data_IF_133500381435
#
_entry.id   IF_133500381435
#
_cell.length_a   1.000
_cell.length_b   1.000
_cell.length_c   1.000
_cell.angle_alpha   90.00
_cell.angle_beta   90.00
_cell.angle_gamma   90.00
#
_symmetry.space_group_name_H-M   'P 1'
#
loop_
_entity.id
_entity.type
_entity.pdbx_description
1 polymer ?
#
# COMPACT_ATOMS: atom_id res chain seq x y z
N UNK A 1 -9.70 -28.32 -23.00
CA UNK A 1 -9.53 -26.79 -22.82
C UNK A 1 -9.72 -26.88 -21.33
N UNK A 2 -9.15 -26.04 -20.18
CA UNK A 2 -9.28 -25.87 -19.08
C UNK A 2 -11.18 -25.14 -18.53
N UNK A 3 -11.68 -25.73 -17.96
CA UNK A 3 -13.57 -25.23 -18.08
C UNK A 3 -12.62 -23.67 -17.10
N UNK A 4 -11.61 -23.37 -16.58
CA UNK A 4 -11.39 -22.13 -16.11
C UNK A 4 -11.68 -21.07 -17.14
N UNK A 5 -10.59 -21.55 -18.43
CA UNK A 5 -10.35 -20.72 -19.72
C UNK A 5 -11.93 -20.14 -20.45
N UNK A 6 -13.38 -21.24 -20.33
CA UNK A 6 -14.18 -21.25 -21.32
C UNK A 6 -14.83 -20.49 -20.04
N UNK A 7 -15.02 -20.20 -18.78
CA UNK A 7 -15.33 -19.65 -18.20
C UNK A 7 -15.23 -18.13 -18.10
N UNK A 8 -13.52 -17.69 -18.00
CA UNK A 8 -13.53 -16.48 -18.11
C UNK A 8 -13.63 -15.63 -19.33
N UNK A 9 -13.55 -16.92 -20.22
CA UNK A 9 -13.74 -15.93 -22.13
C UNK A 9 -15.51 -15.95 -22.15
N UNK A 10 -16.49 -16.79 -21.63
CA UNK A 10 -17.77 -16.44 -21.16
C UNK A 10 -18.26 -15.27 -20.77
N UNK A 11 -17.35 -15.24 -19.33
CA UNK A 11 -17.90 -13.83 -18.69
C UNK A 11 -17.18 -13.03 -18.84
N UNK A 12 -15.92 -12.61 -20.04
CA UNK A 12 -15.38 -11.60 -20.51
C UNK A 12 -16.55 -10.79 -22.01
N UNK A 13 -17.35 -11.88 -22.41
CA UNK A 13 -18.64 -11.62 -23.57
C UNK A 13 -19.66 -11.37 -23.03
N UNK A 14 -20.04 -11.61 -21.90
CA UNK A 14 -21.13 -11.18 -21.47
C UNK A 14 -21.35 -9.45 -21.18
N UNK A 15 -22.85 -9.37 -21.65
CA UNK A 15 -22.86 -7.63 -21.24
C UNK A 15 -23.07 -6.74 -19.50
N UNK A 16 -22.66 -5.83 -19.05
CA UNK A 16 -22.39 -5.34 -18.21
C UNK A 16 -23.71 -5.40 -17.30
N UNK A 17 -24.70 -5.57 -17.60
CA UNK A 17 -26.05 -5.70 -16.71
C UNK A 17 -25.55 -7.36 -15.87
N UNK A 18 -25.59 -7.87 -16.56
CA UNK A 18 -25.12 -9.59 -16.16
C UNK A 18 -23.76 -9.76 -15.97
N UNK A 19 -22.86 -9.46 -15.53
CA UNK A 19 -21.84 -9.31 -14.62
C UNK A 19 -21.87 -8.52 -13.61
N UNK A 20 -22.69 -7.72 -13.10
CA UNK A 20 -23.25 -6.81 -12.05
C UNK A 20 -24.31 -7.85 -11.37
N UNK A 21 -24.72 -8.84 -11.97
CA UNK A 21 -25.88 -9.96 -11.00
C UNK A 21 -25.08 -10.83 -10.55
N UNK A 22 -24.34 -10.98 -11.60
CA UNK A 22 -22.98 -12.29 -11.40
C UNK A 22 -22.33 -11.84 -10.06
N UNK A 23 -21.72 -10.96 -10.30
CA UNK A 23 -21.21 -10.61 -8.90
C UNK A 23 -21.66 -10.02 -7.57
N UNK A 24 -23.22 -9.58 -7.54
CA UNK A 24 -24.06 -9.56 -6.22
C UNK A 24 -24.69 -10.75 -6.08
N UNK A 25 -24.78 -11.87 -6.88
CA UNK A 25 -24.98 -13.30 -6.86
C UNK A 25 -23.47 -13.76 -6.05
N UNK A 26 -22.69 -13.79 -6.48
CA UNK A 26 -21.03 -14.11 -6.26
C UNK A 26 -21.17 -13.53 -4.29
N UNK A 27 -21.58 -12.19 -4.30
CA UNK A 27 -21.25 -11.39 -3.08
C UNK A 27 -21.81 -12.10 -2.08
N UNK A 28 -23.56 -12.31 -2.32
CA UNK A 28 -24.38 -13.08 -1.73
C UNK A 28 -24.16 -14.72 -1.15
N UNK A 29 -23.46 -15.19 -1.98
CA UNK A 29 -23.09 -16.47 -1.49
C UNK A 29 -21.91 -16.27 -0.29
N UNK A 30 -20.98 -15.91 -0.53
CA UNK A 30 -19.69 -15.52 -0.13
C UNK A 30 -19.95 -15.18 1.42
N UNK A 31 -21.31 -14.00 1.51
CA UNK A 31 -20.91 -13.36 2.58
C UNK A 31 -21.67 -14.29 4.14
N UNK A 32 -22.37 -15.16 3.76
CA UNK A 32 -23.34 -16.03 4.79
C UNK A 32 -21.92 -17.13 5.14
N UNK A 33 -21.17 -17.32 4.51
CA UNK A 33 -20.32 -18.17 4.94
C UNK A 33 -19.02 -17.24 5.46
N UNK A 34 -18.84 -16.59 5.48
CA UNK A 34 -17.89 -15.48 6.27
C UNK A 34 -18.62 -16.08 7.39
N UNK A 35 -19.70 -14.88 7.45
CA UNK A 35 -20.44 -15.13 9.31
C UNK A 35 -20.25 -16.11 9.50
N UNK A 36 -20.72 -17.41 9.09
CA UNK A 36 -20.58 -18.78 9.99
C UNK A 36 -19.41 -18.99 10.02
N UNK A 37 -18.41 -18.81 9.19
CA UNK A 37 -16.82 -19.04 9.70
C UNK A 37 -16.61 -18.32 10.71
N UNK A 38 -17.09 -17.08 11.38
CA UNK A 38 -16.65 -15.71 12.67
C UNK A 38 -17.22 -16.36 13.63
N UNK A 39 -18.90 -16.55 13.32
CA UNK A 39 -19.28 -17.48 14.76
C UNK A 39 -18.83 -18.61 15.11
N UNK A 40 -17.76 -19.41 14.20
CA UNK A 40 -17.68 -20.97 14.57
C UNK A 40 -15.89 -20.59 15.34
N UNK A 41 -15.59 -19.69 15.59
CA UNK A 41 -14.09 -19.07 15.51
C UNK A 41 -14.71 -18.72 17.43
N UNK A 42 -13.50 -19.10 18.48
CA UNK A 42 -13.31 -18.55 19.26
C UNK A 42 -13.11 -16.86 19.82
N UNK A 43 -13.53 -16.32 20.43
CA UNK A 43 -13.44 -14.67 20.82
C UNK A 43 -12.07 -13.86 20.18
N UNK A 44 -11.07 -14.90 20.86
CA UNK A 44 -9.67 -14.35 20.47
C UNK A 44 -9.19 -14.30 19.45
N UNK A 45 -9.68 -15.11 18.32
CA UNK A 45 -9.20 -15.27 16.96
C UNK A 45 -9.84 -14.81 16.08
N UNK A 46 -11.62 -14.04 16.54
CA UNK A 46 -12.53 -13.11 15.87
C UNK A 46 -12.04 -11.56 16.20
N UNK A 47 -11.11 -11.28 17.18
CA UNK A 47 -11.03 -9.97 17.31
C UNK A 47 -9.30 -9.91 16.75
N UNK A 48 -8.76 -10.76 15.93
CA UNK A 48 -7.10 -11.04 15.30
C UNK A 48 -8.38 -10.74 13.77
N UNK A 49 -9.21 -11.14 13.33
CA UNK A 49 -9.91 -10.60 12.19
C UNK A 49 -10.27 -10.40 11.93
N UNK A 50 -11.40 -9.21 12.90
CA UNK A 50 -11.60 -7.99 12.96
C UNK A 50 -10.27 -6.82 12.70
N UNK A 51 -9.03 -7.31 13.28
CA UNK A 51 -8.40 -5.63 13.23
C UNK A 51 -7.78 -6.31 11.97
N UNK A 52 -7.80 -7.68 11.38
CA UNK A 52 -7.17 -7.97 9.80
C UNK A 52 -7.67 -7.12 8.83
N UNK A 53 -9.57 -7.34 9.22
CA UNK A 53 -10.05 -6.39 8.14
C UNK A 53 -9.99 -4.75 8.38
N UNK A 54 -9.49 -4.71 9.42
CA UNK A 54 -9.62 -3.04 9.49
C UNK A 54 -7.80 -2.07 8.98
N UNK A 55 -6.78 -3.64 8.89
CA UNK A 55 -5.62 -3.52 8.28
C UNK A 55 -5.85 -3.42 6.68
N UNK A 56 -7.05 -4.15 6.05
CA UNK A 56 -7.20 -3.88 4.78
C UNK A 56 -8.16 -2.79 4.35
N UNK A 57 -8.77 -2.40 4.99
CA UNK A 57 -9.22 -1.38 4.78
C UNK A 57 -8.23 0.29 4.30
N UNK A 58 -7.42 -0.12 5.27
CA UNK A 58 -6.55 1.12 5.64
C UNK A 58 -5.80 0.95 4.14
N UNK A 59 -5.17 -0.11 3.67
CA UNK A 59 -4.29 -0.39 3.04
C UNK A 59 -4.84 -0.20 1.76
N UNK A 60 -6.17 0.06 1.39
CA UNK A 60 -6.85 0.18 0.28
C UNK A 60 -6.89 1.75 -0.09
N UNK A 61 -7.65 2.26 1.20
CA UNK A 61 -7.62 3.24 1.38
C UNK A 61 -5.81 4.72 1.20
N UNK A 62 -4.94 4.09 1.80
CA UNK A 62 -3.49 4.23 1.08
C UNK A 62 -3.35 3.78 -0.32
N UNK A 63 -3.78 2.88 -1.16
CA UNK A 63 -3.43 2.58 -1.88
C UNK A 63 -4.00 3.44 -3.43
N UNK A 64 -4.98 4.22 -3.00
CA UNK A 64 -6.36 5.13 -3.28
C UNK A 64 -5.08 7.08 -3.47
N UNK A 65 -4.24 7.46 -2.11
CA UNK A 65 -3.86 8.28 -1.69
C UNK A 65 -2.52 8.01 -2.63
N UNK A 66 -1.69 7.32 -3.35
CA UNK A 66 -0.71 7.10 -4.03
C UNK A 66 -0.78 7.79 -5.24
N UNK A 67 -1.82 8.03 -5.93
CA UNK A 67 -1.98 7.91 -7.69
C UNK A 67 -1.79 9.36 -7.72
N UNK A 68 -1.80 10.13 -6.90
CA UNK A 68 -1.88 11.76 -7.30
C UNK A 68 -0.59 12.79 -6.32
N UNK A 69 0.55 12.36 -5.58
CA UNK A 69 1.45 12.86 -5.25
C UNK A 69 2.34 12.70 -6.40
N UNK A 70 2.73 13.92 -7.09
CA UNK A 70 4.10 13.89 -7.95
C UNK A 70 5.28 13.43 -6.92
N UNK A 71 5.72 12.10 -7.03
CA UNK A 71 7.29 11.64 -6.77
C UNK A 71 8.33 12.79 -7.06
N UNK A 72 8.33 13.53 -5.44
CA UNK A 72 9.65 14.73 -5.87
C UNK A 72 10.57 13.63 -5.82
N UNK A 73 11.40 13.20 -6.61
CA UNK A 73 12.83 12.48 -6.50
C UNK A 73 14.14 13.57 -6.66
N UNK A 74 14.48 12.79 -5.27
CA UNK A 74 15.79 13.91 -4.40
C UNK A 74 16.65 13.97 -5.81
N UNK A 75 17.07 14.95 -5.96
CA UNK A 75 18.06 15.05 -6.82
C UNK A 75 19.15 15.88 -6.19
N UNK A 76 20.85 15.04 -6.77
CA UNK A 76 22.07 15.35 -5.76
C UNK A 76 22.32 16.79 -6.77
N UNK A 77 22.94 17.71 -4.97
CA UNK A 77 23.31 18.99 -5.80
C UNK A 77 22.77 20.07 -5.59
N UNK A 78 21.35 19.82 -4.90
CA UNK A 78 20.36 20.82 -5.09
C UNK A 78 20.66 21.90 -3.96
N UNK A 79 21.53 21.23 -2.97
CA UNK A 79 22.33 22.37 -1.82
C UNK A 79 23.72 22.85 -2.50
N UNK A 80 24.26 22.79 -3.58
CA UNK A 80 25.54 23.53 -4.50
C UNK A 80 25.06 25.12 -4.02
N UNK A 81 26.28 25.44 -3.23
CA UNK A 81 26.34 26.68 -3.01
C UNK A 81 25.48 27.35 -2.08
N UNK A 82 25.06 26.47 -1.05
CA UNK A 82 24.47 26.79 0.06
C UNK A 82 25.31 26.69 1.22
N UNK A 83 26.39 26.03 0.76
CA UNK A 83 27.08 26.57 2.05
C UNK A 83 28.32 27.17 1.41
N UNK A 84 28.57 28.45 2.24
CA UNK A 84 30.35 29.18 1.87
C UNK A 84 31.02 28.86 3.26
N UNK A 85 32.08 27.89 2.80
CA UNK A 85 33.25 27.90 3.42
C UNK A 85 34.47 29.21 3.33
N UNK A 86 34.95 29.53 4.65
CA UNK A 86 36.12 30.29 4.36
C UNK A 86 37.31 29.97 4.16
N UNK A 87 37.99 30.78 3.89
CA UNK A 87 39.45 30.60 2.97
C UNK A 87 40.40 29.58 4.15
N UNK A 88 40.37 29.78 5.38
CA UNK A 88 41.06 29.78 6.63
C UNK A 88 40.57 28.83 7.38
N UNK A 89 39.45 27.75 6.36
CA UNK A 89 38.64 26.61 7.30
C UNK A 89 39.37 25.23 7.63
N UNK A 90 41.01 25.37 7.11
CA UNK A 90 41.48 24.20 6.88
C UNK A 90 43.08 24.87 8.03
N UNK A 91 42.87 25.83 8.02
CA UNK A 91 43.97 26.40 9.37
C UNK A 91 43.84 25.86 10.57
N UNK A 92 44.77 25.46 11.53
CA UNK A 92 44.30 24.91 12.77
C UNK A 92 44.39 25.66 13.59
N UNK A 93 43.18 25.77 14.57
CA UNK A 93 42.54 26.56 15.42
C UNK A 93 43.92 26.74 16.85
N UNK A 94 43.74 28.10 17.11
CA UNK A 94 45.21 28.62 17.80
C UNK A 94 45.15 28.09 19.00
N UNK A 95 44.09 27.35 19.68
CA UNK A 95 43.85 26.73 20.85
C UNK A 95 44.55 25.18 21.12
N UNK A 96 44.84 25.00 19.60
CA UNK A 96 44.57 23.32 19.02
C UNK A 96 45.91 23.09 18.31
N UNK A 97 46.99 24.61 18.11
CA UNK A 97 48.00 24.01 17.85
C UNK A 97 49.17 23.43 18.66
N UNK A 98 49.00 23.02 19.95
CA UNK A 98 49.96 22.47 20.49
C UNK A 98 49.05 20.64 20.82
N UNK A 99 48.62 20.76 19.96
CA UNK A 99 48.14 19.48 19.99
C UNK A 99 47.67 18.44 18.90
N UNK A 100 48.09 19.28 17.73
CA UNK A 100 48.05 18.73 15.99
C UNK A 100 49.51 18.31 15.55
#
# INVERSE_FOLDING_TARGET
MTIDAEILQTITQMPEPLKRELLHYAKYLIQPVILKKLGSLPELLQLKVLHYIDSLIEEQNKASEQENVPKKYRVAGTMKGMIIMSDDFDEPLEDLKDYM
#
